data_IF_018304002894
#
_entry.id   IF_018304002894
#
_cell.length_a   1.000
_cell.length_b   1.000
_cell.length_c   1.000
_cell.angle_alpha   90.00
_cell.angle_beta   90.00
_cell.angle_gamma   90.00
#
_symmetry.space_group_name_H-M   'P 1'
#
loop_
_entity.id
_entity.type
_entity.pdbx_description
1 polymer ?
#
# COMPACT_ATOMS: atom_id res chain seq x y z
N UNK A 1 -16.30 -1.83 21.40
CA UNK A 1 -15.78 -3.01 20.10
C UNK A 1 -15.41 -3.01 18.49
N UNK A 2 -16.27 -1.84 18.21
CA UNK A 2 -16.44 -1.78 16.63
C UNK A 2 -15.12 -0.63 16.16
N UNK A 3 -14.28 0.37 17.01
CA UNK A 3 -12.83 0.77 16.94
C UNK A 3 -11.98 -0.01 17.11
N UNK A 4 -12.20 -1.38 17.36
CA UNK A 4 -11.22 -2.55 17.80
C UNK A 4 -11.25 -3.20 16.65
N UNK A 5 -12.58 -3.75 16.08
CA UNK A 5 -12.24 -4.64 14.96
C UNK A 5 -11.91 -3.20 13.80
N UNK A 6 -12.82 -2.26 13.67
CA UNK A 6 -11.73 -1.54 12.82
C UNK A 6 -10.29 -1.01 12.82
N UNK A 7 -9.69 -1.05 13.96
CA UNK A 7 -8.09 -0.80 13.79
C UNK A 7 -7.61 -2.29 13.34
N UNK A 8 -8.23 -3.44 13.67
CA UNK A 8 -7.24 -4.78 13.69
C UNK A 8 -7.40 -5.36 12.22
N UNK A 9 -8.37 -4.84 11.25
CA UNK A 9 -8.98 -4.76 10.15
C UNK A 9 -7.69 -4.07 9.11
N UNK A 10 -7.93 -3.01 9.69
CA UNK A 10 -6.73 -1.75 8.97
C UNK A 10 -5.48 -2.57 8.75
N UNK A 11 -5.18 -2.87 10.12
CA UNK A 11 -4.02 -3.52 10.15
C UNK A 11 -3.80 -5.08 9.18
N UNK A 12 -4.79 -5.86 9.48
CA UNK A 12 -4.77 -6.88 9.03
C UNK A 12 -5.08 -7.21 7.34
N UNK A 13 -5.50 -6.16 6.83
CA UNK A 13 -6.26 -6.49 5.09
C UNK A 13 -4.98 -5.43 3.94
N UNK A 14 -4.49 -6.02 3.76
CA UNK A 14 -3.36 -5.46 2.99
C UNK A 14 -4.21 -5.26 1.60
N UNK A 15 -5.47 -4.99 1.28
CA UNK A 15 -5.96 -4.16 0.56
C UNK A 15 -6.67 -2.97 0.82
N UNK A 16 -7.14 -2.58 2.07
CA UNK A 16 -7.84 -2.20 2.58
C UNK A 16 -7.65 -0.44 2.36
N UNK A 17 -6.17 -0.21 1.71
CA UNK A 17 -5.74 1.21 1.22
C UNK A 17 -6.33 1.47 -0.19
N UNK A 18 -6.59 0.45 -1.26
CA UNK A 18 -7.39 0.28 -2.42
C UNK A 18 -8.93 0.70 -1.82
N UNK A 19 -9.46 -0.18 -0.90
CA UNK A 19 -10.73 -0.11 -0.48
C UNK A 19 -10.70 1.56 0.16
N UNK A 20 -10.65 2.37 0.87
CA UNK A 20 -10.50 3.42 1.49
C UNK A 20 -10.57 4.25 -0.27
N UNK A 21 -9.50 4.33 -1.26
CA UNK A 21 -9.49 5.18 -2.33
C UNK A 21 -11.17 4.70 -3.30
N UNK A 22 -11.22 3.72 -3.21
CA UNK A 22 -12.62 3.47 -3.80
C UNK A 22 -13.80 3.73 -3.53
N UNK A 23 -13.93 3.69 -2.12
CA UNK A 23 -14.72 4.52 -1.15
C UNK A 23 -14.69 5.84 -1.39
N UNK A 24 -13.24 6.22 -1.60
CA UNK A 24 -13.47 8.15 -1.37
C UNK A 24 -14.14 8.40 -2.70
N UNK A 25 -13.93 7.78 -4.11
CA UNK A 25 -14.22 8.26 -4.85
C UNK A 25 -15.67 8.07 -5.22
N UNK A 26 -16.33 6.68 -4.81
CA UNK A 26 -17.79 6.77 -4.79
C UNK A 26 -18.26 7.71 -4.15
N UNK A 27 -17.68 7.84 -2.63
CA UNK A 27 -18.68 8.74 -2.15
C UNK A 27 -18.54 10.32 -2.86
N UNK A 28 -17.12 10.55 -3.61
CA UNK A 28 -17.13 12.00 -4.24
C UNK A 28 -18.20 11.56 -5.63
N UNK A 29 -18.12 11.09 -6.37
CA UNK A 29 -19.32 10.52 -7.34
C UNK A 29 -21.07 11.07 -6.90
N UNK A 30 -21.21 10.53 -5.23
CA UNK A 30 -22.27 10.58 -4.83
C UNK A 30 -22.59 12.04 -4.75
N UNK A 31 -21.34 12.88 -4.55
CA UNK A 31 -22.10 13.95 -4.49
C UNK A 31 -21.21 15.20 -5.75
N UNK A 32 -22.00 14.34 -6.95
CA UNK A 32 -21.86 14.57 -8.58
C UNK A 32 -20.39 15.14 -9.01
N UNK A 33 -19.08 14.51 -8.57
CA UNK A 33 -18.11 14.43 -9.34
C UNK A 33 -18.06 13.42 -10.83
N UNK A 34 -18.62 13.54 -11.50
CA UNK A 34 -18.81 12.90 -12.71
C UNK A 34 -16.88 12.05 -12.92
N UNK A 35 -15.92 12.95 -12.54
CA UNK A 35 -14.36 12.61 -12.85
C UNK A 35 -14.43 11.13 -12.13
N UNK A 36 -15.09 11.03 -10.84
CA UNK A 36 -14.96 9.86 -9.81
C UNK A 36 -15.58 8.67 -10.45
N UNK A 37 -16.30 8.74 -11.47
CA UNK A 37 -17.06 7.44 -12.18
C UNK A 37 -16.20 6.30 -12.59
N UNK A 38 -15.44 5.65 -11.26
CA UNK A 38 -14.38 4.77 -12.04
C UNK A 38 -15.46 3.47 -10.97
N UNK A 39 -14.94 2.41 -12.38
CA UNK A 39 -15.84 1.11 -11.52
C UNK A 39 -14.93 0.33 -11.07
N UNK A 40 -15.88 0.43 -9.70
CA UNK A 40 -14.98 -0.38 -8.07
C UNK A 40 -15.07 -1.52 -8.77
N UNK A 41 -13.44 -2.38 -8.71
CA UNK A 41 -13.33 -3.91 -8.85
C UNK A 41 -14.36 -4.70 -8.27
N UNK A 42 -14.96 -5.85 -9.25
CA UNK A 42 -15.92 -6.80 -7.68
C UNK A 42 -14.81 -6.67 -7.08
N UNK A 43 -13.82 -6.97 -6.74
CA UNK A 43 -13.17 -8.20 -5.44
C UNK A 43 -13.02 -6.47 -4.19
N UNK A 44 -13.26 -5.37 -4.53
CA UNK A 44 -13.37 -4.41 -3.30
C UNK A 44 -14.74 -4.08 -3.29
N UNK A 45 -15.89 -4.63 -3.49
CA UNK A 45 -16.97 -4.13 -3.19
C UNK A 45 -17.71 -4.78 -1.65
N UNK A 46 -17.43 -5.75 -0.90
CA UNK A 46 -17.59 -6.28 -0.05
C UNK A 46 -16.73 -5.32 1.28
N UNK A 47 -15.40 -5.14 1.12
CA UNK A 47 -14.77 -3.91 2.21
C UNK A 47 -15.32 -2.49 1.58
N UNK A 48 -15.83 -2.05 0.45
CA UNK A 48 -16.47 -0.22 0.42
C UNK A 48 -17.73 -1.15 1.08
N UNK A 49 -18.43 -1.78 0.86
CA UNK A 49 -19.94 -1.99 2.22
C UNK A 49 -19.51 -2.00 3.51
N UNK A 50 -18.42 -3.00 3.80
CA UNK A 50 -17.72 -2.41 5.34
C UNK A 50 -17.15 -1.59 5.84
N UNK A 51 -17.02 -0.33 4.77
CA UNK A 51 -16.06 0.69 5.13
C UNK A 51 -17.86 1.69 5.43
N UNK A 52 -18.94 1.28 4.58
CA UNK A 52 -20.31 2.17 4.76
C UNK A 52 -20.58 1.57 5.91
N UNK A 53 -20.78 0.32 6.57
CA UNK A 53 -21.36 -0.33 7.57
C UNK A 53 -21.04 0.36 8.58
N UNK A 54 -19.18 0.73 8.91
CA UNK A 54 -18.63 0.95 9.58
C UNK A 54 -19.19 2.46 9.75
N UNK A 55 -19.04 3.15 9.40
CA UNK A 55 -19.71 4.55 8.81
C UNK A 55 -21.12 5.11 9.62
N UNK A 56 -21.67 3.98 8.93
CA UNK A 56 -23.33 4.34 9.73
C UNK A 56 -23.55 3.71 10.83
N UNK A 57 -22.79 3.09 11.45
CA UNK A 57 -22.68 2.31 12.73
C UNK A 57 -21.89 3.68 13.57
N UNK A 58 -20.82 4.37 12.96
CA UNK A 58 -20.48 5.31 14.22
C UNK A 58 -21.20 6.87 14.03
N UNK A 59 -22.13 7.14 12.99
CA UNK A 59 -22.69 7.87 12.88
C UNK A 59 -24.20 8.02 13.66
N UNK A 60 -24.44 6.16 13.66
CA UNK A 60 -25.76 6.11 14.57
C UNK A 60 -25.40 5.81 16.12
N UNK A 61 -24.28 5.43 16.37
CA UNK A 61 -23.99 5.62 17.53
C UNK A 61 -23.78 6.88 18.16
N UNK A 62 -23.15 7.83 17.27
CA UNK A 62 -22.81 8.99 18.03
C UNK A 62 -23.81 9.81 18.22
N UNK A 63 -25.10 9.69 17.14
CA UNK A 63 -25.82 10.39 17.07
C UNK A 63 -27.13 9.74 18.25
N UNK A 64 -27.39 8.45 18.56
CA UNK A 64 -28.34 7.65 19.78
C UNK A 64 -27.52 8.51 20.96
N UNK A 65 -26.12 8.25 21.05
CA UNK A 65 -25.73 8.76 22.75
C UNK A 65 -25.96 10.01 22.68
N UNK A 66 -26.02 11.17 21.72
CA UNK A 66 -25.82 11.98 21.90
C UNK A 66 -27.31 12.67 21.90
N UNK A 67 -28.55 11.88 21.71
CA UNK A 67 -29.62 12.69 21.80
C UNK A 67 -29.88 11.89 23.32
N UNK A 68 -30.00 10.20 23.20
CA UNK A 68 -29.77 10.21 25.02
C UNK A 68 -29.15 11.12 26.20
N UNK A 69 -27.78 11.96 25.63
CA UNK A 69 -27.39 12.87 26.65
C UNK A 69 -28.66 14.00 27.21
N UNK A 70 -28.99 14.50 25.94
CA UNK A 70 -30.02 15.87 25.47
C UNK A 70 -31.48 15.64 25.82
N UNK A 71 -31.89 14.34 25.96
CA UNK A 71 -33.34 14.16 25.61
C UNK A 71 -33.37 13.59 27.29
N UNK A 72 -32.72 13.08 28.19
CA UNK A 72 -32.26 12.63 28.72
C UNK A 72 -32.99 13.53 30.51
N UNK A 73 -33.41 13.22 31.64
CA UNK A 73 -33.84 13.96 32.66
C UNK A 73 -32.10 14.04 33.33
N UNK A 74 -32.23 15.10 33.89
CA UNK A 74 -31.11 16.13 34.35
C UNK A 74 -30.14 15.21 35.44
N UNK A 75 -30.81 14.02 35.79
CA UNK A 75 -30.32 12.58 36.38
C UNK A 75 -29.25 12.10 35.49
N UNK A 76 -29.15 12.02 33.81
CA UNK A 76 -28.13 11.20 33.48
C UNK A 76 -26.94 12.33 32.76
N UNK A 77 -27.13 14.03 32.80
CA UNK A 77 -26.18 14.66 32.55
C UNK A 77 -24.65 14.39 33.16
N UNK A 78 -24.48 13.22 33.57
CA UNK A 78 -23.00 13.47 34.43
C UNK A 78 -22.07 13.69 33.29
N UNK A 79 -20.99 14.49 33.93
CA UNK A 79 -19.73 14.81 33.70
C UNK A 79 -19.03 13.40 32.89
N UNK A 80 -19.32 12.57 33.29
CA UNK A 80 -18.32 10.49 32.96
C UNK A 80 -19.20 10.25 31.70
N UNK A 81 -20.98 10.57 31.31
CA UNK A 81 -21.30 10.32 30.11
C UNK A 81 -20.72 11.07 28.94
N UNK A 82 -20.57 12.45 29.17
CA UNK A 82 -19.97 13.51 28.54
C UNK A 82 -18.22 12.84 27.92
N UNK A 83 -17.80 12.37 29.07
CA UNK A 83 -16.17 12.06 29.19
C UNK A 83 -16.34 10.71 27.84
N UNK A 84 -17.31 10.30 28.08
CA UNK A 84 -17.17 8.67 27.20
C UNK A 84 -17.52 8.88 25.57
N UNK A 85 -18.58 9.97 24.99
CA UNK A 85 -18.64 10.62 24.51
C UNK A 85 -17.42 11.12 23.45
N UNK A 86 -16.87 11.65 24.60
CA UNK A 86 -15.22 12.54 23.68
C UNK A 86 -14.40 11.85 23.92
N UNK A 87 -14.15 10.56 24.20
CA UNK A 87 -13.30 9.51 24.39
C UNK A 87 -13.57 8.76 23.01
N UNK A 88 -14.52 8.31 22.99
CA UNK A 88 -15.40 8.03 21.47
C UNK A 88 -14.82 8.00 20.25
N UNK A 89 -15.35 9.61 19.83
CA UNK A 89 -14.74 10.86 19.23
C UNK A 89 -13.51 10.99 18.93
N UNK A 90 -12.90 11.07 19.71
CA UNK A 90 -11.47 11.32 19.49
C UNK A 90 -10.77 9.76 19.57
N UNK A 91 -10.89 8.36 19.81
CA UNK A 91 -10.58 7.38 19.13
C UNK A 91 -11.14 7.52 17.46
N UNK A 92 -12.05 7.44 17.09
CA UNK A 92 -12.81 7.67 15.68
C UNK A 92 -11.65 8.58 15.28
N UNK A 93 -11.37 9.69 15.77
CA UNK A 93 -10.51 10.73 15.17
C UNK A 93 -9.35 10.06 14.48
N UNK A 94 -8.85 9.60 15.77
CA UNK A 94 -7.35 9.19 15.78
C UNK A 94 -7.57 8.03 14.86
N UNK A 95 -8.26 7.41 14.53
CA UNK A 95 -7.98 5.96 13.68
C UNK A 95 -8.34 6.40 12.15
N UNK A 96 -8.96 7.81 12.09
CA UNK A 96 -9.14 8.30 10.90
C UNK A 96 -8.08 9.28 10.47
N UNK A 97 -6.95 9.92 11.44
CA UNK A 97 -5.72 10.52 10.99
C UNK A 97 -4.62 9.51 11.23
N UNK A 98 -4.70 8.50 11.64
CA UNK A 98 -3.61 7.72 11.86
C UNK A 98 -3.54 5.78 11.16
N UNK A 99 -4.65 6.24 10.13
CA UNK A 99 -5.11 4.97 9.67
C UNK A 99 -3.49 4.54 8.33
N UNK A 100 -3.31 5.66 7.95
CA UNK A 100 -2.14 5.38 7.11
C UNK A 100 -0.65 4.71 7.29
N UNK A 101 -0.16 5.30 8.54
CA UNK A 101 0.66 5.11 9.28
C UNK A 101 0.08 2.88 10.04
N UNK A 102 -0.94 2.80 10.63
CA UNK A 102 -1.06 1.35 10.96
C UNK A 102 -1.19 0.53 9.73
N UNK A 103 -2.05 0.82 8.31
CA UNK A 103 -1.71 -0.10 7.38
C UNK A 103 -0.08 -0.15 6.65
N UNK A 104 0.71 1.31 6.93
CA UNK A 104 2.00 0.29 6.37
C UNK A 104 2.12 -0.11 7.52
N UNK A 105 2.09 -0.30 9.35
CA UNK A 105 2.51 -1.19 9.92
C UNK A 105 2.08 -2.01 9.98
N UNK A 106 1.12 -2.31 9.44
CA UNK A 106 0.31 -3.71 9.26
C UNK A 106 0.98 -4.78 8.17
N UNK A 107 1.63 -3.68 6.95
CA UNK A 107 1.91 -4.36 5.84
C UNK A 107 3.46 -4.79 6.13
N UNK A 108 4.42 -3.93 7.02
CA UNK A 108 5.56 -4.67 7.56
C UNK A 108 5.44 -5.92 8.14
N UNK A 109 4.20 -6.08 9.10
CA UNK A 109 4.18 -7.31 10.16
C UNK A 109 3.24 -8.30 9.25
N UNK A 110 2.97 -8.17 7.93
CA UNK A 110 2.78 -9.10 7.31
C UNK A 110 3.75 -9.71 6.41
N UNK A 111 4.73 -8.78 6.26
CA UNK A 111 6.05 -9.11 5.23
C UNK A 111 7.09 -10.11 6.59
N UNK A 112 6.95 -9.51 7.57
CA UNK A 112 8.15 -10.37 8.09
C UNK A 112 7.86 -11.83 8.62
N UNK A 113 6.69 -12.06 8.35
CA UNK A 113 6.27 -13.44 7.96
C UNK A 113 6.56 -14.53 6.92
N UNK A 114 7.08 -13.41 5.97
CA UNK A 114 7.17 -14.15 4.93
C UNK A 114 8.07 -13.80 3.62
N UNK A 115 9.42 -13.60 4.93
CA UNK A 115 10.30 -13.14 4.77
C UNK A 115 11.51 -14.40 4.08
N UNK A 116 10.89 -15.48 4.33
CA UNK A 116 12.08 -16.36 4.55
C UNK A 116 11.20 -16.94 2.51
N UNK A 117 10.25 -17.01 2.12
CA UNK A 117 9.77 -17.21 1.08
C UNK A 117 10.38 -15.93 0.10
N UNK A 118 10.54 -15.06 0.14
CA UNK A 118 10.95 -13.94 -0.71
C UNK A 118 13.01 -14.45 -0.60
N UNK A 119 13.68 -14.16 0.36
CA UNK A 119 14.87 -14.99 0.31
C UNK A 119 14.88 -15.96 -0.26
N UNK A 120 14.08 -16.84 -0.64
CA UNK A 120 14.55 -18.19 -1.91
C UNK A 120 14.15 -17.77 -2.92
N UNK A 121 13.03 -16.82 -3.26
CA UNK A 121 13.04 -16.56 -4.40
C UNK A 121 14.10 -15.67 -5.13
N UNK A 122 14.53 -14.86 -4.07
CA UNK A 122 15.28 -14.20 -4.61
C UNK A 122 16.75 -14.59 -4.68
N UNK A 123 17.55 -15.74 -3.95
CA UNK A 123 18.23 -16.41 -4.47
C UNK A 123 18.27 -17.46 -5.65
N UNK A 124 17.24 -17.72 -5.83
CA UNK A 124 17.08 -18.76 -7.52
C UNK A 124 16.73 -17.68 -8.22
N UNK A 125 16.14 -17.21 -8.06
CA UNK A 125 16.44 -15.48 -9.47
C UNK A 125 17.74 -14.71 -9.62
N UNK A 126 18.44 -14.69 -8.70
CA UNK A 126 19.58 -14.28 -8.73
C UNK A 126 20.78 -15.52 -9.38
N UNK A 127 20.51 -16.88 -9.06
CA UNK A 127 21.12 -17.94 -9.56
C UNK A 127 20.86 -18.08 -11.15
N UNK A 128 19.44 -17.82 -11.57
CA UNK A 128 19.18 -18.28 -12.85
C UNK A 128 18.22 -16.40 -13.39
N UNK A 129 18.95 -15.30 -13.46
CA UNK A 129 18.53 -14.46 -13.71
C UNK A 129 18.20 -14.56 -15.73
N UNK A 130 16.84 -14.24 -15.69
CA UNK A 130 16.34 -14.45 -17.49
C UNK A 130 17.04 -13.09 -18.41
N UNK A 131 17.60 -13.73 -19.36
CA UNK A 131 17.95 -12.75 -20.20
C UNK A 131 16.75 -12.47 -21.45
N UNK A 132 15.70 -13.04 -21.16
CA UNK A 132 15.15 -12.68 -22.36
C UNK A 132 13.22 -12.55 -21.69
N UNK A 133 12.73 -12.27 -22.51
CA UNK A 133 11.12 -12.31 -22.06
C UNK A 133 10.66 -13.96 -21.57
N UNK A 134 9.47 -14.48 -21.18
CA UNK A 134 9.31 -16.02 -20.73
C UNK A 134 8.54 -16.09 -19.24
N UNK A 135 9.13 -17.00 -18.73
CA UNK A 135 8.02 -17.92 -17.68
C UNK A 135 8.59 -18.82 -16.46
N UNK A 136 8.41 -18.03 -15.39
CA UNK A 136 8.84 -18.05 -14.47
C UNK A 136 8.14 -19.51 -13.53
N UNK A 137 8.90 -20.51 -13.20
CA UNK A 137 8.17 -21.57 -12.86
C UNK A 137 7.29 -20.90 -11.11
N UNK A 138 6.02 -21.18 -11.06
CA UNK A 138 5.21 -20.84 -9.37
C UNK A 138 5.17 -18.95 -9.72
N UNK A 139 5.42 -18.11 -11.09
CA UNK A 139 4.70 -16.93 -10.63
C UNK A 139 4.55 -16.44 -12.39
N UNK A 140 4.42 -17.28 -13.43
CA UNK A 140 4.25 -17.00 -14.34
C UNK A 140 4.61 -16.11 -15.79
N UNK A 141 3.84 -15.85 -16.78
CA UNK A 141 4.60 -15.24 -17.91
C UNK A 141 4.72 -13.62 -17.79
N UNK A 142 6.46 -13.14 -18.02
CA UNK A 142 6.59 -11.83 -17.49
C UNK A 142 7.61 -11.09 -19.49
N UNK A 143 7.40 -10.18 -19.01
CA UNK A 143 8.30 -9.18 -20.03
C UNK A 143 9.52 -8.50 -19.57
N UNK A 144 10.78 -8.64 -20.06
CA UNK A 144 12.11 -8.18 -19.73
C UNK A 144 12.40 -6.87 -20.21
N UNK A 145 13.15 -5.72 -19.46
CA UNK A 145 13.20 -4.59 -19.52
C UNK A 145 14.67 -4.44 -18.75
N UNK A 146 15.66 -3.09 -19.76
CA UNK A 146 15.87 -3.64 -21.66
C UNK A 146 15.70 -5.33 -21.63
N UNK A 147 15.07 -4.58 -23.10
CA UNK A 147 15.51 -6.24 -24.22
C UNK A 147 17.18 -6.99 -24.40
N UNK A 148 16.91 -7.71 -23.99
CA UNK A 148 18.26 -8.57 -24.37
C UNK A 148 19.58 -8.71 -23.11
N UNK A 149 19.36 -7.69 -22.08
CA UNK A 149 19.70 -7.54 -20.70
C UNK A 149 18.88 -6.65 -19.59
N UNK A 150 18.25 -8.14 -19.49
CA UNK A 150 16.59 -7.44 -18.45
C UNK A 150 17.33 -7.01 -17.07
N UNK A 151 16.79 -5.82 -16.48
CA UNK A 151 17.22 -5.15 -15.12
C UNK A 151 16.00 -5.59 -14.32
N UNK A 152 14.85 -5.28 -15.25
CA UNK A 152 13.20 -5.46 -14.88
C UNK A 152 12.38 -6.53 -15.44
N UNK A 153 11.56 -7.58 -14.85
CA UNK A 153 11.14 -8.22 -15.08
C UNK A 153 9.87 -7.79 -14.75
N UNK A 154 8.64 -7.32 -15.72
CA UNK A 154 7.43 -6.57 -15.62
C UNK A 154 6.17 -8.32 -15.55
N UNK A 155 5.70 -8.70 -14.50
CA UNK A 155 5.01 -10.05 -14.68
C UNK A 155 3.54 -9.10 -15.50
N UNK A 156 3.00 -10.13 -16.69
CA UNK A 156 1.56 -10.07 -16.67
C UNK A 156 0.56 -10.14 -16.79
N UNK A 157 0.62 -10.81 -15.12
CA UNK A 157 -0.33 -11.32 -14.26
C UNK A 157 0.34 -10.24 -12.73
N UNK A 158 -0.52 -10.46 -11.51
CA UNK A 158 -0.05 -10.40 -10.67
C UNK A 158 -0.19 -11.48 -9.49
N UNK A 159 1.47 -12.00 -9.86
CA UNK A 159 1.43 -13.27 -9.24
C UNK A 159 1.94 -13.24 -7.55
N UNK A 160 0.99 -14.26 -6.89
CA UNK A 160 1.37 -14.37 -5.48
C UNK A 160 3.08 -14.81 -5.52
N UNK A 161 3.51 -14.82 -4.60
CA UNK A 161 4.91 -15.31 -3.91
C UNK A 161 4.49 -16.75 -3.34
N UNK A 162 5.12 -17.78 -3.66
CA UNK A 162 4.92 -18.92 -3.64
C UNK A 162 5.11 -19.48 -2.13
N UNK A 163 4.19 -19.88 -1.28
CA UNK A 163 4.08 -20.11 0.03
C UNK A 163 3.70 -18.94 0.87
N UNK A 164 3.39 -17.61 0.07
CA UNK A 164 3.00 -16.39 0.88
C UNK A 164 1.22 -16.03 -0.30
N UNK A 165 0.64 -15.01 0.80
CA UNK A 165 -0.36 -14.18 0.26
C UNK A 165 -0.45 -12.63 -0.36
N UNK A 166 1.68 -12.45 -0.75
CA UNK A 166 1.57 -11.35 -1.04
C UNK A 166 1.89 -11.23 -2.65
N UNK A 167 1.14 -10.38 -3.50
CA UNK A 167 1.04 -10.44 -4.95
C UNK A 167 2.33 -9.93 -5.46
N UNK A 168 3.07 -9.50 -6.26
CA UNK A 168 4.26 -8.79 -6.74
C UNK A 168 3.82 -8.48 -8.46
N UNK A 169 3.78 -7.44 -8.76
CA UNK A 169 3.84 -7.10 -10.06
C UNK A 169 5.47 -6.97 -10.94
N UNK A 170 6.59 -6.30 -10.24
CA UNK A 170 7.77 -6.17 -10.98
C UNK A 170 8.73 -6.35 -10.04
N UNK A 171 9.77 -7.58 -10.59
CA UNK A 171 11.27 -7.46 -9.97
C UNK A 171 12.20 -6.90 -10.58
N UNK A 172 12.73 -5.99 -10.05
CA UNK A 172 13.89 -5.37 -10.33
C UNK A 172 15.63 -6.46 -10.11
N UNK A 173 16.37 -5.83 -10.22
CA UNK A 173 17.83 -6.30 -9.93
C UNK A 173 18.68 -5.32 -10.20
N UNK A 174 18.86 -4.59 -8.85
CA UNK A 174 19.92 -3.66 -8.74
C UNK A 174 20.98 -4.24 -8.78
N UNK A 175 22.26 -2.96 -8.06
CA UNK A 175 23.75 -3.10 -8.30
C UNK A 175 24.26 -4.36 -6.96
N UNK A 176 24.77 -4.98 -7.07
CA UNK A 176 25.38 -5.66 -6.25
C UNK A 176 25.04 -6.83 -5.60
N UNK A 177 23.82 -7.31 -6.66
CA UNK A 177 22.77 -8.51 -6.14
C UNK A 177 21.67 -8.08 -5.08
N UNK A 178 21.11 -6.58 -4.97
CA UNK A 178 20.21 -6.14 -4.61
C UNK A 178 19.06 -6.11 -5.24
N UNK A 179 17.62 -6.91 -4.59
CA UNK A 179 16.69 -7.47 -5.67
C UNK A 179 15.49 -6.56 -4.73
N UNK A 180 14.52 -5.82 -5.95
CA UNK A 180 13.65 -5.27 -5.54
C UNK A 180 12.31 -5.91 -5.69
N UNK A 181 11.06 -6.18 -5.43
CA UNK A 181 9.88 -6.61 -5.54
C UNK A 181 8.69 -5.50 -5.30
N UNK A 182 8.22 -4.87 -6.59
CA UNK A 182 6.93 -4.34 -6.05
C UNK A 182 6.40 -5.14 -5.78
N UNK A 183 5.41 -4.72 -4.32
CA UNK A 183 4.72 -5.22 -4.20
C UNK A 183 3.06 -4.94 -4.51
N UNK A 184 2.09 -5.92 -5.20
CA UNK A 184 0.68 -5.18 -5.81
C UNK A 184 0.02 -4.27 -4.97
N UNK A 185 -0.67 -3.87 -5.54
CA UNK A 185 -2.16 -2.82 -4.69
C UNK A 185 -1.38 -2.01 -3.53
N UNK A 186 -0.68 -1.34 -4.06
CA UNK A 186 0.32 0.16 -3.24
C UNK A 186 0.13 1.71 -4.18
N UNK A 187 -0.87 2.38 -4.58
CA UNK A 187 -1.01 3.47 -4.84
C UNK A 187 0.37 3.87 -5.25
N UNK A 188 1.65 3.96 -4.36
CA UNK A 188 2.30 4.84 -4.37
C UNK A 188 3.77 3.52 -4.40
N UNK A 189 3.55 2.86 -4.96
CA UNK A 189 4.59 1.93 -5.23
C UNK A 189 5.44 1.37 -4.07
N UNK A 190 5.01 0.64 -3.43
CA UNK A 190 5.69 0.08 -2.05
C UNK A 190 6.48 -1.33 -2.77
N UNK A 191 7.58 -0.80 -2.15
CA UNK A 191 8.68 -2.09 -2.50
C UNK A 191 9.24 -3.27 -1.39
N UNK A 192 9.50 -4.07 -1.27
CA UNK A 192 10.00 -5.36 -0.71
C UNK A 192 11.45 -5.07 -1.04
N UNK A 193 12.75 -4.79 -0.46
CA UNK A 193 13.87 -4.81 -0.99
C UNK A 193 14.86 -5.31 -0.27
N UNK A 194 15.83 -6.03 -0.94
CA UNK A 194 16.67 -6.90 -0.40
C UNK A 194 17.81 -6.32 -0.91
N UNK A 195 18.83 -5.53 0.40
CA UNK A 195 19.98 -4.95 -0.27
C UNK A 195 21.13 -5.50 0.47
N UNK A 196 22.63 -5.05 0.33
CA UNK A 196 23.39 -5.11 1.12
C UNK A 196 23.84 -4.49 2.12
N UNK A 197 23.69 -2.88 1.55
CA UNK A 197 23.42 -1.85 2.56
C UNK A 197 22.73 -1.77 3.71
N UNK A 198 22.98 -0.92 4.39
CA UNK A 198 22.31 -0.40 5.67
C UNK A 198 21.02 0.14 5.69
N UNK A 199 20.63 0.70 4.21
CA UNK A 199 20.01 1.57 3.96
C UNK A 199 19.43 1.54 2.58
N UNK A 200 18.15 1.31 2.24
CA UNK A 200 17.66 1.52 0.93
C UNK A 200 18.43 2.60 0.25
N UNK A 201 18.72 2.70 -0.92
CA UNK A 201 18.96 3.77 -2.03
C UNK A 201 18.15 3.65 -3.45
N UNK A 202 18.62 4.96 -3.49
CA UNK A 202 17.79 5.25 -5.00
C UNK A 202 18.24 4.27 -6.48
N UNK A 203 17.18 3.86 -7.27
CA UNK A 203 17.74 3.10 -8.01
C UNK A 203 17.34 3.50 -9.31
N UNK A 204 17.67 2.96 -10.43
CA UNK A 204 16.98 3.40 -11.87
C UNK A 204 16.38 1.90 -12.28
N UNK A 205 15.37 2.33 -12.63
CA UNK A 205 14.57 1.14 -13.22
C UNK A 205 14.78 0.56 -14.75
N UNK A 206 14.96 -0.34 -14.79
CA UNK A 206 14.93 -0.66 -16.48
C UNK A 206 13.96 0.00 -17.07
N UNK A 207 12.81 0.24 -16.98
CA UNK A 207 11.85 1.44 -17.78
C UNK A 207 11.92 2.65 -17.57
N UNK A 208 13.39 3.10 -17.63
CA UNK A 208 13.88 4.59 -17.96
C UNK A 208 13.52 5.83 -16.74
N UNK A 209 13.03 5.30 -15.42
CA UNK A 209 12.52 5.94 -14.31
C UNK A 209 13.59 6.10 -13.15
N UNK A 210 13.80 7.06 -12.45
CA UNK A 210 14.45 6.76 -11.27
C UNK A 210 13.54 6.65 -10.31
N UNK A 211 13.66 5.73 -9.19
CA UNK A 211 12.64 5.73 -8.12
C UNK A 211 13.99 5.83 -6.58
N UNK A 212 13.26 6.87 -5.85
CA UNK A 212 13.53 7.80 -4.99
C UNK A 212 12.97 7.14 -3.42
N UNK A 213 13.95 6.59 -2.73
CA UNK A 213 12.98 6.09 -1.11
C UNK A 213 12.88 7.74 -0.31
N UNK A 214 11.34 7.50 0.07
CA UNK A 214 10.58 8.65 0.63
C UNK A 214 10.54 7.87 2.06
N UNK A 215 10.04 6.58 2.34
CA UNK A 215 10.00 6.19 3.55
C UNK A 215 10.44 5.00 3.57
N UNK A 216 11.13 3.82 4.24
CA UNK A 216 11.42 2.75 4.67
C UNK A 216 11.96 2.24 6.18
N UNK A 217 11.46 0.65 6.17
CA UNK A 217 11.36 0.17 7.08
C UNK A 217 12.33 -0.85 7.52
N UNK A 218 13.34 -1.16 8.01
CA UNK A 218 13.65 -2.67 8.46
C UNK A 218 12.93 -3.23 8.94
N UNK A 219 12.88 -4.95 7.57
CA UNK A 219 11.68 -6.04 8.23
C UNK A 219 12.72 -7.29 8.98
N UNK A 220 13.91 -7.62 8.68
CA UNK A 220 14.66 -8.36 8.54
C UNK A 220 16.18 -7.62 8.59
N UNK A 221 17.45 -8.35 8.54
CA UNK A 221 18.53 -7.76 8.30
C UNK A 221 18.70 -8.33 6.50
N UNK A 222 19.21 -6.87 5.66
CA UNK A 222 18.87 -6.67 4.81
C UNK A 222 17.97 -6.97 3.59
N UNK A 223 17.09 -6.73 5.08
CA UNK A 223 15.81 -6.68 3.89
C UNK A 223 14.96 -5.51 4.43
N UNK A 224 14.40 -4.77 3.84
CA UNK A 224 13.37 -3.60 3.80
C UNK A 224 11.88 -3.45 2.95
N UNK A 225 11.13 -2.90 4.03
CA UNK A 225 10.27 -2.20 2.87
C UNK A 225 10.33 -0.39 2.95
N UNK A 226 9.85 -0.39 1.73
CA UNK A 226 10.92 0.96 0.67
C UNK A 226 9.23 1.58 0.46
N UNK A 227 8.55 2.97 0.25
CA UNK A 227 7.80 3.37 -0.36
C UNK A 227 9.26 4.44 -1.62
N UNK A 228 8.59 4.07 -2.31
CA UNK A 228 9.77 4.94 -3.53
C UNK A 228 8.72 5.71 -4.20
N UNK A 229 8.87 7.18 -4.65
CA UNK A 229 8.41 8.16 -5.16
C UNK A 229 9.10 8.15 -7.16
N UNK A 230 8.07 7.98 -7.96
CA UNK A 230 9.15 7.77 -9.49
C UNK A 230 8.98 9.06 -9.91
N UNK A 231 10.62 9.18 -10.06
CA UNK A 231 10.96 10.64 -11.22
C UNK A 231 11.05 9.95 -12.34
N UNK A 232 9.97 10.13 -13.84
CA UNK A 232 10.48 10.26 -14.72
C UNK A 232 11.56 10.82 -15.16
N UNK A 233 12.30 9.92 -15.63
CA UNK A 233 13.54 10.35 -16.46
C UNK A 233 13.16 11.75 -17.60
N UNK A 234 13.28 13.08 -17.48
CA UNK A 234 12.96 14.08 -18.62
C UNK A 234 14.26 13.94 -19.77
N UNK A 235 13.95 13.18 -20.27
CA UNK A 235 14.48 13.19 -21.44
C UNK A 235 14.82 14.80 -21.89
N UNK A 236 15.83 15.05 -21.57
CA UNK A 236 15.85 16.55 -21.92
C UNK A 236 15.55 17.27 -23.42
N UNK A 237 14.75 17.99 -23.34
CA UNK A 237 14.51 18.74 -24.41
C UNK A 237 15.61 19.25 -25.15
N UNK A 238 16.00 18.43 -26.33
CA UNK A 238 17.03 18.60 -27.25
C UNK A 238 17.76 20.51 -27.40
N UNK A 239 16.42 20.85 -26.83
CA UNK A 239 16.46 21.99 -27.87
C UNK A 239 17.13 24.12 -26.87
N UNK A 240 17.33 23.25 -25.51
CA UNK A 240 17.36 24.61 -24.58
C UNK A 240 19.16 24.22 -24.77
N UNK A 241 19.63 25.02 -25.61
CA UNK A 241 21.04 25.40 -25.09
C UNK A 241 21.36 26.73 -24.43
N UNK A 242 21.46 26.18 -23.12
CA UNK A 242 21.48 27.08 -22.28
C UNK A 242 23.44 28.10 -22.44
N UNK A 243 22.86 29.15 -23.70
CA UNK A 243 23.34 30.42 -23.70
C UNK A 243 23.43 31.49 -22.37
N UNK A 244 24.75 30.91 -21.62
CA UNK A 244 24.83 31.55 -20.57
C UNK A 244 25.89 32.39 -21.17
N UNK A 245 25.48 33.85 -21.19
CA UNK A 245 26.42 34.89 -21.13
C UNK A 245 26.89 35.45 -19.94
#
# INVERSE_FOLDING_TARGET
LALLVATVWVLSDGKFPEAVTAFGRHVAALWGDDSALVVVPPLLWPRVDALWSILIVAVLSASGISAGLIGGSGQHRNVRSWLVVMLLLAGWLTLLTTWPALVWRGQVWRLRSSIAEFDELADKLLAAWPDNDGDIAGLGPFMGYPIGKPRTLMFMTTPKVPGTNTEINVVERGEKDSMHFQLAGGEEGVWLVREVNDEPQAFFSGLDGEYIPVQFRRVKEGWFVVRYIYAPTVLGDPGVSTEQR
#
